data_IF_370857713374
#
_entry.id   IF_370857713374
#
_cell.length_a   1.000
_cell.length_b   1.000
_cell.length_c   1.000
_cell.angle_alpha   90.00
_cell.angle_beta   90.00
_cell.angle_gamma   90.00
#
_symmetry.space_group_name_H-M   'P 1'
#
loop_
_entity.id
_entity.type
_entity.pdbx_description
1 polymer ?
#
# COMPACT_ATOMS: atom_id res chain seq x y z
N UNK A 1 15.81 -7.73 44.57
CA UNK A 1 14.66 -6.55 45.18
C UNK A 1 13.40 -6.82 45.31
N UNK A 2 12.52 -6.37 46.30
CA UNK A 2 11.59 -6.60 47.10
C UNK A 2 10.43 -6.20 45.95
N UNK A 3 9.64 -7.75 45.87
CA UNK A 3 8.52 -7.65 44.70
C UNK A 3 7.52 -6.71 45.12
N UNK A 4 7.11 -5.70 46.15
CA UNK A 4 5.91 -5.45 46.09
C UNK A 4 6.55 -3.69 46.37
N UNK A 5 7.86 -4.00 45.99
CA UNK A 5 8.38 -2.56 45.57
C UNK A 5 8.18 -2.41 44.14
N UNK A 6 8.55 -3.15 43.50
CA UNK A 6 8.87 -3.28 41.97
C UNK A 6 6.90 -2.79 41.51
N UNK A 7 5.88 -3.29 42.14
CA UNK A 7 4.71 -3.33 41.74
C UNK A 7 3.98 -1.96 41.57
N UNK A 8 4.40 -1.34 42.98
CA UNK A 8 3.81 0.41 42.82
C UNK A 8 4.28 1.05 41.54
N UNK A 9 5.20 0.83 40.91
CA UNK A 9 5.21 1.71 39.66
C UNK A 9 4.92 1.30 38.27
N UNK A 10 4.42 -0.21 38.11
CA UNK A 10 4.15 -0.85 37.06
C UNK A 10 2.74 -0.69 36.77
N UNK A 11 1.91 0.32 37.09
CA UNK A 11 -0.07 0.72 36.95
C UNK A 11 0.11 1.00 35.67
N UNK A 12 -0.19 0.25 34.52
CA UNK A 12 -0.22 0.71 33.18
C UNK A 12 -1.13 1.85 33.22
N UNK A 13 -0.65 3.03 32.48
CA UNK A 13 -1.58 4.40 32.27
C UNK A 13 -2.40 4.38 30.60
N UNK A 14 -1.52 3.90 30.17
CA UNK A 14 -2.52 3.97 28.17
C UNK A 14 -2.08 2.64 27.54
N UNK A 15 -2.91 1.89 27.15
CA UNK A 15 -2.78 0.91 25.92
C UNK A 15 -3.15 1.16 25.10
N UNK A 16 -2.42 1.52 23.82
CA UNK A 16 -2.80 1.54 22.48
C UNK A 16 -2.51 0.33 21.62
N UNK A 17 -3.86 -0.43 21.22
CA UNK A 17 -3.80 -1.07 20.25
C UNK A 17 -3.76 -0.75 18.98
N UNK A 18 -2.72 -1.29 18.18
CA UNK A 18 -3.07 -0.97 16.73
C UNK A 18 -3.40 -2.05 15.96
N UNK A 19 -3.62 -2.29 14.49
CA UNK A 19 -3.99 -3.52 14.19
C UNK A 19 -2.74 -4.18 13.01
N UNK A 20 -2.14 -3.37 13.00
CA UNK A 20 -0.48 -3.52 12.09
C UNK A 20 0.71 -3.45 12.86
N UNK A 21 1.56 -4.13 12.64
CA UNK A 21 2.74 -4.06 13.14
C UNK A 21 4.07 -2.78 12.77
N UNK A 22 3.49 -2.33 11.52
CA UNK A 22 4.15 -1.19 10.85
C UNK A 22 2.89 -0.12 11.78
N UNK A 23 2.06 -0.05 11.83
CA UNK A 23 1.28 1.40 12.93
C UNK A 23 1.80 1.20 13.72
N UNK A 24 1.86 -0.26 14.99
CA UNK A 24 2.50 -0.49 16.35
C UNK A 24 3.88 0.39 16.65
N UNK A 25 4.70 -0.03 15.29
CA UNK A 25 5.83 0.77 15.34
C UNK A 25 6.04 2.44 15.40
N UNK A 26 5.25 2.38 14.04
CA UNK A 26 5.00 4.30 13.75
C UNK A 26 4.82 5.23 15.29
N UNK A 27 3.57 4.66 15.90
CA UNK A 27 2.86 5.09 16.94
C UNK A 27 3.63 4.84 18.07
N UNK A 28 4.53 3.83 18.27
CA UNK A 28 5.25 3.52 19.77
C UNK A 28 6.50 4.71 19.47
N UNK A 29 7.43 4.74 18.17
CA UNK A 29 8.11 5.94 17.98
C UNK A 29 7.29 7.36 18.37
N UNK A 30 6.62 7.67 17.66
CA UNK A 30 5.87 9.31 18.12
C UNK A 30 5.71 9.22 19.99
N UNK A 31 5.20 8.00 20.15
CA UNK A 31 4.91 7.84 21.49
C UNK A 31 6.23 8.14 22.08
N UNK A 32 7.38 7.26 22.07
CA UNK A 32 8.61 7.98 22.57
C UNK A 32 9.69 9.26 22.35
N UNK A 33 9.18 10.01 21.59
CA UNK A 33 9.39 11.29 21.06
C UNK A 33 8.78 12.47 22.24
N UNK A 34 7.50 12.42 22.12
CA UNK A 34 6.41 12.56 23.09
C UNK A 34 7.15 12.47 24.72
N UNK A 35 7.21 11.33 24.90
CA UNK A 35 7.21 10.62 26.42
C UNK A 35 8.64 11.00 27.30
N UNK A 36 9.98 11.13 26.20
CA UNK A 36 11.33 11.56 26.34
C UNK A 36 11.01 13.05 27.26
N UNK A 37 10.27 13.62 27.15
CA UNK A 37 9.62 15.01 27.53
C UNK A 37 9.81 14.70 28.68
N UNK A 38 8.79 13.88 29.63
CA UNK A 38 7.88 13.80 30.60
C UNK A 38 9.24 12.54 30.95
N UNK A 39 9.83 11.50 31.03
CA UNK A 39 10.00 10.89 31.44
C UNK A 39 9.65 9.32 31.75
N UNK A 40 8.84 9.56 30.31
CA UNK A 40 7.61 8.24 30.69
C UNK A 40 8.24 7.15 29.88
N UNK A 41 7.51 5.61 30.55
CA UNK A 41 8.10 4.73 30.17
C UNK A 41 6.94 4.58 28.57
N UNK A 42 7.89 4.30 27.73
CA UNK A 42 7.19 3.18 26.44
C UNK A 42 7.35 2.18 26.19
N UNK A 43 6.60 0.94 25.96
CA UNK A 43 6.95 -0.60 25.80
C UNK A 43 6.28 -0.68 24.30
N UNK A 44 6.76 -1.70 23.30
CA UNK A 44 6.36 -1.40 22.23
C UNK A 44 5.96 -3.55 22.66
N UNK A 45 4.93 -3.66 22.02
CA UNK A 45 4.57 -5.08 21.61
C UNK A 45 3.76 -5.40 20.33
N UNK A 46 4.87 -6.27 19.77
CA UNK A 46 4.57 -6.77 18.99
C UNK A 46 4.92 -7.99 18.17
N UNK A 47 4.22 -8.74 16.82
CA UNK A 47 4.97 -10.14 16.85
C UNK A 47 6.15 -9.79 15.50
N UNK A 48 6.37 -11.23 15.42
CA UNK A 48 7.41 -11.24 14.54
C UNK A 48 8.81 -10.50 14.93
N UNK A 49 8.76 -9.85 15.90
CA UNK A 49 10.25 -9.18 16.16
C UNK A 49 10.39 -10.24 17.12
N UNK A 50 11.85 -10.56 17.88
CA UNK A 50 12.03 -11.05 19.14
C UNK A 50 11.69 -10.28 20.68
N UNK A 51 11.09 -11.98 20.89
CA UNK A 51 10.40 -11.69 22.55
C UNK A 51 10.96 -11.07 23.42
N UNK A 52 12.57 -11.83 23.27
CA UNK A 52 13.32 -11.61 25.16
C UNK A 52 13.47 -10.10 25.36
N UNK A 53 13.61 -8.97 24.14
CA UNK A 53 13.85 -7.25 23.96
C UNK A 53 12.80 -7.19 24.63
N UNK A 54 11.23 -7.31 24.67
CA UNK A 54 10.16 -7.09 24.66
C UNK A 54 9.40 -7.26 26.21
N UNK A 55 10.32 -8.70 27.05
CA UNK A 55 10.07 -9.36 28.04
C UNK A 55 10.84 -8.10 28.91
N UNK A 56 12.22 -8.40 28.64
CA UNK A 56 13.29 -7.61 29.57
C UNK A 56 12.84 -5.91 29.61
N UNK A 57 11.93 -5.31 28.47
CA UNK A 57 11.55 -4.13 28.53
C UNK A 57 10.26 -4.06 29.80
N UNK A 58 9.21 -4.79 30.02
CA UNK A 58 8.49 -5.01 30.85
C UNK A 58 8.58 -5.33 32.22
N UNK A 59 10.11 -5.59 32.25
CA UNK A 59 10.76 -5.87 33.57
C UNK A 59 11.84 -4.32 34.01
N UNK A 60 12.08 -4.03 32.93
CA UNK A 60 12.92 -2.46 33.25
C UNK A 60 12.19 -0.81 33.58
N UNK A 61 11.49 -1.04 32.05
CA UNK A 61 10.86 -0.06 32.18
C UNK A 61 9.56 0.69 32.99
N UNK A 62 8.62 1.40 33.07
CA UNK A 62 7.53 1.72 33.00
C UNK A 62 6.57 1.20 32.34
N UNK A 63 5.10 1.41 32.91
CA UNK A 63 3.93 0.89 31.99
C UNK A 63 3.24 2.07 32.09
N UNK A 64 4.01 3.31 31.77
CA UNK A 64 2.84 4.32 31.28
C UNK A 64 2.02 4.61 30.06
N UNK A 65 2.94 4.03 29.24
CA UNK A 65 2.56 3.73 27.45
C UNK A 65 2.61 2.29 27.13
N UNK A 66 1.99 1.56 26.85
CA UNK A 66 2.18 0.16 25.76
C UNK A 66 1.62 0.50 24.45
N UNK A 67 2.37 -0.05 23.46
CA UNK A 67 1.81 0.35 22.24
C UNK A 67 2.14 -1.01 21.31
N UNK A 68 0.83 -1.67 21.15
CA UNK A 68 1.26 -3.09 19.94
C UNK A 68 -0.13 -3.73 19.93
N UNK A 69 0.52 -4.89 18.77
CA UNK A 69 -0.44 -5.39 18.06
C UNK A 69 -1.32 -6.51 19.29
N UNK A 70 -2.75 -6.87 18.75
CA UNK A 70 -3.93 -7.38 19.60
C UNK A 70 -3.18 -8.65 19.95
N UNK A 71 -2.40 -10.12 19.11
CA UNK A 71 -2.26 -11.16 19.11
C UNK A 71 -0.61 -11.20 20.13
N UNK A 72 -0.07 -10.04 20.08
CA UNK A 72 1.14 -10.26 20.98
C UNK A 72 0.41 -9.83 22.07
N UNK A 73 -0.13 -8.70 22.44
CA UNK A 73 -0.85 -8.50 24.09
C UNK A 73 -1.21 -9.15 24.33
N UNK A 74 -2.57 -10.02 24.17
CA UNK A 74 -2.62 -10.91 24.67
C UNK A 74 -2.05 -12.48 24.89
N UNK A 75 -1.15 -12.66 23.97
CA UNK A 75 -0.09 -13.38 24.72
C UNK A 75 0.88 -13.16 25.62
N UNK A 76 0.82 -11.92 25.48
CA UNK A 76 2.22 -11.03 27.16
C UNK A 76 1.32 -11.30 28.25
N UNK A 77 -0.29 -10.82 28.37
CA UNK A 77 -1.15 -10.81 29.27
C UNK A 77 -1.42 -12.49 30.27
N UNK A 78 -1.43 -13.78 29.16
CA UNK A 78 -1.48 -15.01 29.55
C UNK A 78 -0.12 -15.28 29.74
N UNK A 79 1.29 -15.15 29.58
CA UNK A 79 2.06 -15.63 30.21
C UNK A 79 3.26 -14.47 31.23
N UNK A 80 3.01 -13.43 31.12
CA UNK A 80 3.97 -12.43 31.65
C UNK A 80 2.60 -11.81 32.94
N UNK A 81 3.25 -12.41 34.04
CA UNK A 81 2.58 -12.14 35.53
C UNK A 81 2.16 -10.73 35.70
N UNK A 82 3.47 -10.42 35.96
CA UNK A 82 4.06 -8.52 36.06
C UNK A 82 3.04 -8.07 34.92
N UNK A 83 2.69 -7.83 33.96
CA UNK A 83 2.40 -7.79 33.15
C UNK A 83 1.12 -7.70 33.09
N UNK A 84 0.10 -9.00 33.36
CA UNK A 84 -1.13 -8.86 33.61
C UNK A 84 -1.41 -8.44 35.20
N UNK A 85 -0.77 -8.62 36.46
CA UNK A 85 -1.32 -7.55 36.98
C UNK A 85 -1.13 -5.69 36.60
N UNK A 86 -0.24 -5.50 36.04
CA UNK A 86 -0.33 -3.97 35.15
C UNK A 86 -0.86 -3.82 34.77
N UNK A 87 -1.85 -4.26 33.74
CA UNK A 87 -3.16 -3.89 32.98
C UNK A 87 -4.03 -3.73 33.78
N UNK A 88 -4.30 -4.09 34.96
CA UNK A 88 -5.17 -3.94 35.55
C UNK A 88 -5.50 -2.20 36.36
N UNK A 89 -4.62 -1.47 36.01
CA UNK A 89 -4.76 -0.41 36.48
C UNK A 89 -4.57 0.47 35.51
N UNK A 90 -4.61 0.22 34.29
CA UNK A 90 -5.10 0.98 33.11
C UNK A 90 -5.93 2.03 33.19
N UNK A 91 -6.05 3.32 32.23
CA UNK A 91 -6.45 4.04 32.97
C UNK A 91 -6.85 4.91 31.30
N UNK A 92 -6.88 4.79 30.53
CA UNK A 92 -7.17 4.59 29.06
C UNK A 92 -6.46 3.79 28.01
N UNK A 93 -7.58 3.09 27.32
CA UNK A 93 -7.67 2.15 26.08
C UNK A 93 -7.95 2.88 24.71
N UNK A 94 -6.65 2.97 24.06
CA UNK A 94 -6.74 3.81 22.38
C UNK A 94 -7.08 2.42 21.65
N UNK A 95 -7.89 2.36 20.66
CA UNK A 95 -8.35 1.74 19.43
C UNK A 95 -7.73 2.24 18.11
N UNK A 96 -6.73 2.19 17.70
CA UNK A 96 -6.16 2.73 16.58
C UNK A 96 -6.61 1.89 15.36
N UNK A 97 -7.06 2.77 14.11
CA UNK A 97 -8.17 2.25 13.05
C UNK A 97 -8.77 1.39 13.90
N UNK A 98 -9.93 1.65 14.71
CA UNK A 98 -10.71 1.05 15.53
C UNK A 98 -11.73 -0.26 14.38
N UNK A 99 -11.97 0.08 13.12
CA UNK A 99 -12.91 -0.67 12.34
C UNK A 99 -12.30 -2.00 12.00
N UNK A 100 -11.08 -2.09 11.76
CA UNK A 100 -10.11 -2.86 11.70
C UNK A 100 -10.07 -3.85 12.94
N UNK A 101 -9.65 -3.13 13.66
CA UNK A 101 -9.66 -3.82 15.12
C UNK A 101 -11.45 -4.87 15.41
N UNK A 102 -12.42 -4.35 15.06
CA UNK A 102 -13.61 -4.46 15.88
C UNK A 102 -14.32 -5.16 14.75
N UNK A 103 -14.23 -5.19 12.98
CA UNK A 103 -15.09 -5.51 12.32
C UNK A 103 -14.07 -6.83 11.37
N UNK A 104 -13.01 -7.10 11.95
CA UNK A 104 -12.40 -8.58 11.54
C UNK A 104 -11.97 -9.32 12.57
N UNK A 105 -11.45 -10.62 11.78
CA UNK A 105 -10.67 -12.02 12.94
C UNK A 105 -9.78 -11.30 14.09
N UNK A 106 -9.89 -10.27 14.45
CA UNK A 106 -8.89 -9.76 15.17
C UNK A 106 -10.62 -9.03 16.48
N UNK A 107 -11.34 -8.97 16.42
CA UNK A 107 -12.49 -8.59 17.07
C UNK A 107 -12.40 -9.86 18.54
N UNK A 108 -12.02 -10.89 18.39
CA UNK A 108 -11.86 -11.92 19.30
C UNK A 108 -10.89 -11.79 20.33
N UNK A 109 -9.73 -11.17 19.71
CA UNK A 109 -8.53 -10.78 20.33
C UNK A 109 -9.05 -9.78 21.15
N UNK A 110 -9.11 -8.84 20.77
CA UNK A 110 -9.46 -7.76 21.24
C UNK A 110 -10.35 -7.59 22.46
N UNK A 111 -11.37 -8.14 21.79
CA UNK A 111 -12.40 -8.41 23.51
C UNK A 111 -11.66 -9.04 24.44
N UNK A 112 -10.90 -10.51 24.30
CA UNK A 112 -10.15 -10.94 25.23
C UNK A 112 -9.36 -10.01 25.83
N UNK A 113 -8.43 -9.49 25.70
CA UNK A 113 -7.80 -8.47 25.76
C UNK A 113 -8.50 -7.06 26.94
N UNK A 114 -9.64 -6.86 25.88
CA UNK A 114 -10.77 -6.36 26.89
C UNK A 114 -11.04 -6.68 28.25
N UNK A 115 -11.36 -7.43 28.22
CA UNK A 115 -11.74 -8.96 29.66
C UNK A 115 -10.91 -8.72 30.88
N UNK A 116 -9.54 -8.17 30.60
CA UNK A 116 -8.52 -8.15 31.36
C UNK A 116 -8.36 -6.46 32.10
N UNK A 117 -8.65 -5.73 31.81
CA UNK A 117 -9.05 -4.30 31.34
C UNK A 117 -9.60 -4.05 32.89
N UNK A 118 -9.53 -2.88 33.92
CA UNK A 118 -10.47 -2.43 34.53
C UNK A 118 -12.01 -1.96 33.93
N UNK A 119 -13.14 -1.66 34.26
CA UNK A 119 -14.26 -1.24 33.76
C UNK A 119 -14.41 0.17 33.91
N UNK A 120 -13.79 1.30 34.86
CA UNK A 120 -13.15 2.27 34.94
C UNK A 120 -11.89 2.81 34.30
N UNK A 121 -11.85 3.12 33.04
CA UNK A 121 -11.31 3.36 32.31
C UNK A 121 -11.86 4.32 31.01
N UNK A 122 -11.13 5.09 30.41
CA UNK A 122 -11.13 5.88 29.42
C UNK A 122 -11.15 4.86 27.97
N UNK A 123 -12.05 5.27 27.15
CA UNK A 123 -11.85 4.44 25.86
C UNK A 123 -11.96 5.58 24.84
N UNK A 124 -11.03 5.45 24.22
CA UNK A 124 -10.67 6.34 23.04
C UNK A 124 -10.49 5.46 21.30
N UNK A 125 -11.40 5.48 21.01
CA UNK A 125 -11.69 4.94 19.70
C UNK A 125 -11.40 5.80 17.89
N UNK A 126 -10.29 5.75 17.04
CA UNK A 126 -9.89 6.53 16.44
C UNK A 126 -10.09 5.33 15.10
N UNK A 127 -10.79 5.83 14.13
CA UNK A 127 -10.76 5.76 12.72
C UNK A 127 -10.83 6.43 11.38
N UNK A 128 -10.32 6.67 10.66
CA UNK A 128 -10.53 7.23 9.20
C UNK A 128 -11.82 7.15 8.39
N UNK A 129 -12.73 6.02 8.88
CA UNK A 129 -14.21 5.57 8.62
C UNK A 129 -14.80 5.37 9.85
N UNK A 130 -16.43 6.02 10.02
CA UNK A 130 -17.17 5.37 10.80
C UNK A 130 -18.67 5.05 10.26
N UNK A 131 -19.08 3.92 10.01
CA UNK A 131 -20.17 3.22 9.60
C UNK A 131 -21.04 3.23 10.76
N UNK A 132 -22.35 3.05 10.79
CA UNK A 132 -23.26 2.51 11.54
C UNK A 132 -23.28 2.00 12.33
N UNK A 133 -22.62 0.56 11.41
CA UNK A 133 -22.25 -0.69 11.87
C UNK A 133 -21.46 -0.86 13.09
N UNK A 134 -20.15 0.30 12.69
CA UNK A 134 -19.01 0.33 13.72
C UNK A 134 -19.30 0.69 14.91
N UNK A 135 -20.36 2.04 14.89
CA UNK A 135 -21.06 2.79 16.00
C UNK A 135 -21.84 1.21 16.99
N UNK A 136 -22.70 0.49 16.24
CA UNK A 136 -23.39 -0.26 16.87
C UNK A 136 -22.15 -1.27 17.40
N UNK A 137 -21.13 -1.75 16.80
CA UNK A 137 -20.06 -2.87 17.19
C UNK A 137 -19.65 -2.21 18.61
N UNK A 138 -18.99 -0.50 18.38
CA UNK A 138 -18.26 0.19 19.27
C UNK A 138 -19.15 -0.05 20.92
N UNK A 139 -20.86 0.27 20.41
CA UNK A 139 -22.02 -0.34 21.79
C UNK A 139 -22.13 -1.54 22.54
N UNK A 140 -21.76 -2.35 21.22
CA UNK A 140 -21.85 -3.78 21.67
C UNK A 140 -20.53 -3.73 22.78
N UNK A 141 -19.27 -4.04 22.21
CA UNK A 141 -18.16 -4.05 22.94
C UNK A 141 -18.19 -2.96 24.20
N UNK A 142 -18.43 -1.78 24.69
CA UNK A 142 -18.12 -0.80 25.57
C UNK A 142 -19.67 -0.49 25.99
N UNK A 143 -20.52 -1.02 25.81
CA UNK A 143 -21.86 -0.63 25.79
C UNK A 143 -22.58 0.86 25.74
N UNK A 144 -23.68 0.76 25.55
CA UNK A 144 -24.40 1.35 24.33
C UNK A 144 -24.49 3.22 25.17
N UNK A 145 -24.53 3.72 26.22
CA UNK A 145 -24.27 4.54 27.65
C UNK A 145 -23.30 5.50 27.13
N UNK A 146 -22.31 4.67 26.89
CA UNK A 146 -20.50 5.16 27.18
C UNK A 146 -19.94 5.10 25.50
N UNK A 147 -20.54 5.47 24.54
CA UNK A 147 -20.07 5.60 23.17
C UNK A 147 -20.63 7.53 22.95
N UNK A 148 -19.62 8.46 22.84
CA UNK A 148 -19.74 9.47 22.20
C UNK A 148 -18.92 9.55 20.98
N UNK A 149 -19.75 9.77 19.36
CA UNK A 149 -19.01 9.85 18.58
C UNK A 149 -18.64 11.59 18.48
N UNK A 150 -17.38 11.62 18.13
CA UNK A 150 -16.88 13.33 17.81
C UNK A 150 -16.39 12.86 16.46
N UNK A 151 -17.45 13.35 15.67
CA UNK A 151 -17.38 13.37 13.88
C UNK A 151 -16.30 14.63 13.83
N UNK A 152 -15.07 14.53 13.53
CA UNK A 152 -14.41 15.34 12.76
C UNK A 152 -14.62 16.00 11.31
N UNK A 153 -15.49 15.03 10.59
CA UNK A 153 -15.72 15.24 9.04
C UNK A 153 -17.10 15.99 8.72
N UNK A 154 -17.42 16.34 9.92
CA UNK A 154 -19.10 17.19 9.34
C UNK A 154 -18.86 18.23 9.24
N UNK A 155 -16.99 18.98 9.43
CA UNK A 155 -17.02 20.21 9.07
C UNK A 155 -16.63 20.28 7.17
N UNK A 156 -15.86 21.23 6.64
CA UNK A 156 -15.48 20.77 5.30
C UNK A 156 -14.46 19.80 5.17
N UNK A 157 -14.16 18.33 6.12
CA UNK A 157 -13.26 17.64 5.92
C UNK A 157 -13.86 16.58 4.96
N UNK A 158 -14.57 17.14 3.72
CA UNK A 158 -15.09 16.26 2.44
C UNK A 158 -13.57 16.65 1.77
N UNK A 159 -12.78 17.51 2.31
CA UNK A 159 -11.19 18.28 2.26
C UNK A 159 -10.18 16.97 1.55
N UNK A 160 -9.76 15.77 2.29
CA UNK A 160 -9.28 14.82 1.77
C UNK A 160 -9.47 14.17 0.51
N UNK A 161 -11.06 13.79 0.48
CA UNK A 161 -11.68 13.20 -0.81
C UNK A 161 -11.52 14.54 -1.79
N UNK A 162 -11.63 15.56 -1.51
CA UNK A 162 -11.68 16.80 -2.25
C UNK A 162 -10.28 17.15 -2.73
N UNK A 163 -9.35 16.78 -2.04
CA UNK A 163 -7.74 17.22 -2.21
C UNK A 163 -7.12 16.27 -3.19
N UNK A 164 -7.73 14.98 -3.50
CA UNK A 164 -7.78 14.05 -4.05
C UNK A 164 -8.11 13.75 -5.20
N UNK A 165 -7.65 14.08 -6.74
CA UNK A 165 -8.20 13.69 -8.24
C UNK A 165 -8.42 12.30 -8.00
N UNK A 166 -9.62 12.16 -7.91
CA UNK A 166 -9.93 10.59 -8.44
C UNK A 166 -10.29 10.15 -9.71
N UNK A 167 -9.03 9.23 -9.80
CA UNK A 167 -9.69 8.42 -11.44
C UNK A 167 -9.21 7.01 -11.62
N UNK A 168 -9.94 6.77 -12.82
CA UNK A 168 -9.51 5.27 -13.03
C UNK A 168 -9.44 5.27 -14.86
N UNK A 169 -8.80 3.88 -14.79
CA UNK A 169 -8.32 3.14 -16.85
C UNK A 169 -8.79 2.20 -16.31
N UNK A 170 -9.59 1.73 -17.43
CA UNK A 170 -9.46 0.50 -18.41
C UNK A 170 -8.84 0.08 -19.00
N UNK A 171 -7.59 -0.93 -18.40
CA UNK A 171 -6.41 -1.45 -18.87
C UNK A 171 -6.72 -3.16 -18.67
N UNK A 172 -6.21 -3.69 -19.85
CA UNK A 172 -5.73 -4.85 -19.87
C UNK A 172 -4.45 -5.06 -19.00
N UNK A 173 -4.41 -6.06 -18.50
CA UNK A 173 -2.76 -7.30 -18.04
C UNK A 173 -1.80 -6.47 -18.28
N UNK A 174 -1.81 -6.90 -20.05
CA UNK A 174 -0.85 -6.82 -20.63
C UNK A 174 -0.03 -5.64 -20.83
N UNK A 175 -1.01 -4.35 -20.99
CA UNK A 175 -0.52 -3.36 -21.03
C UNK A 175 0.02 -2.40 -19.56
N UNK A 176 -0.42 -2.75 -18.43
CA UNK A 176 0.19 -2.58 -16.87
C UNK A 176 1.72 -1.88 -17.35
N UNK A 177 2.70 -2.89 -17.48
CA UNK A 177 3.88 -2.14 -17.50
C UNK A 177 4.20 -1.01 -18.49
N UNK A 178 4.05 -1.20 -19.23
CA UNK A 178 4.01 -0.12 -20.24
C UNK A 178 3.63 1.20 -20.01
N UNK A 179 2.04 0.71 -19.28
CA UNK A 179 1.77 2.55 -18.94
C UNK A 179 1.92 2.67 -17.75
N UNK A 180 1.96 2.24 -16.79
CA UNK A 180 3.24 2.33 -15.40
C UNK A 180 4.06 3.19 -15.83
N UNK A 181 4.83 2.83 -17.05
CA UNK A 181 6.46 3.09 -17.03
C UNK A 181 6.11 4.58 -17.66
N UNK A 182 4.78 4.71 -18.64
CA UNK A 182 4.78 5.99 -19.28
C UNK A 182 4.04 7.20 -17.59
N UNK A 183 2.79 6.48 -16.97
CA UNK A 183 2.92 7.52 -16.16
C UNK A 183 3.79 7.86 -15.11
N UNK A 184 4.42 7.30 -14.74
CA UNK A 184 5.66 7.60 -13.72
C UNK A 184 6.65 8.56 -14.45
N UNK A 185 6.67 8.23 -16.02
CA UNK A 185 8.18 9.11 -16.30
C UNK A 185 7.30 10.32 -16.73
N UNK A 186 6.07 10.95 -16.95
CA UNK A 186 5.36 11.88 -17.09
C UNK A 186 5.12 12.16 -16.15
N UNK A 187 4.77 11.44 -15.07
CA UNK A 187 4.22 12.46 -13.76
C UNK A 187 5.73 12.84 -12.74
N UNK A 188 6.86 12.07 -13.12
CA UNK A 188 7.90 12.72 -12.41
C UNK A 188 8.90 14.12 -13.26
N UNK A 189 8.52 13.66 -14.66
CA UNK A 189 9.44 15.11 -15.38
C UNK A 189 7.87 16.20 -14.99
N UNK A 190 7.12 16.14 -15.61
CA UNK A 190 5.91 17.16 -15.05
C UNK A 190 5.99 18.20 -13.31
N UNK A 191 6.53 17.00 -12.50
CA UNK A 191 6.93 17.41 -11.13
C UNK A 191 8.18 18.19 -11.20
N UNK A 192 9.19 17.96 -11.63
CA UNK A 192 10.37 18.52 -11.46
C UNK A 192 10.30 19.46 -12.88
N UNK A 193 9.37 19.59 -13.90
CA UNK A 193 9.00 21.20 -14.30
C UNK A 193 8.42 22.02 -13.01
N UNK A 194 7.65 21.87 -12.21
CA UNK A 194 7.47 22.75 -11.37
C UNK A 194 8.35 23.11 -10.01
N UNK A 195 9.51 21.78 -9.83
CA UNK A 195 9.77 21.85 -8.65
C UNK A 195 11.17 21.44 -8.55
N UNK A 196 11.76 21.77 -7.84
CA UNK A 196 13.67 21.54 -8.14
C UNK A 196 13.80 20.04 -6.89
N UNK A 197 12.67 19.11 -6.34
CA UNK A 197 12.91 18.19 -6.22
C UNK A 197 12.10 17.05 -6.67
N UNK A 198 12.36 15.86 -6.32
CA UNK A 198 11.29 14.55 -7.04
C UNK A 198 10.93 14.34 -5.88
N UNK A 199 9.80 13.17 -6.39
CA UNK A 199 8.52 12.99 -5.13
C UNK A 199 8.65 11.36 -5.29
N UNK A 200 7.40 10.79 -4.23
CA UNK A 200 7.43 9.47 -3.81
C UNK A 200 5.94 9.19 -4.69
N UNK A 201 6.32 7.54 -5.13
CA UNK A 201 4.92 7.12 -5.76
C UNK A 201 4.03 5.98 -4.97
N UNK A 202 3.61 5.49 -4.90
CA UNK A 202 3.27 4.44 -4.19
C UNK A 202 1.94 3.82 -5.20
N UNK A 203 2.67 2.38 -5.85
CA UNK A 203 1.49 1.26 -6.42
C UNK A 203 1.38 0.54 -5.52
N UNK A 204 0.15 0.09 -5.21
CA UNK A 204 -1.07 -1.29 -4.55
C UNK A 204 -1.08 -1.76 -5.35
N UNK A 205 -1.01 -3.18 -5.19
CA UNK A 205 -1.63 -4.11 -5.71
C UNK A 205 -1.99 -5.17 -4.99
N UNK A 206 -2.34 -6.72 -5.80
CA UNK A 206 -3.68 -7.61 -5.10
C UNK A 206 -2.81 -8.44 -3.52
N UNK A 207 -1.90 -8.83 -4.39
CA UNK A 207 -1.32 -9.65 -3.91
C UNK A 207 0.40 -9.45 -3.43
N UNK A 208 1.14 -10.71 -2.76
CA UNK A 208 2.40 -10.40 -1.94
C UNK A 208 3.49 -10.58 -3.58
N UNK A 209 3.26 -12.13 -3.88
CA UNK A 209 3.46 -12.45 -4.96
C UNK A 209 3.45 -10.94 -6.25
N UNK A 210 2.29 -10.57 -6.75
CA UNK A 210 2.17 -9.45 -7.68
C UNK A 210 3.09 -8.29 -7.41
N UNK A 211 3.30 -8.21 -5.46
CA UNK A 211 4.10 -6.76 -5.20
C UNK A 211 5.74 -7.69 -5.30
N UNK A 212 6.06 -8.50 -5.42
CA UNK A 212 7.46 -9.15 -5.83
C UNK A 212 7.83 -8.70 -7.32
N UNK A 213 6.95 -9.23 -7.85
CA UNK A 213 7.25 -9.44 -9.67
C UNK A 213 7.04 -7.73 -9.89
N UNK A 214 6.09 -6.58 -9.65
CA UNK A 214 5.81 -5.90 -10.20
C UNK A 214 7.25 -4.94 -9.63
N UNK A 215 7.64 -4.98 -8.59
CA UNK A 215 8.78 -4.25 -8.10
C UNK A 215 9.97 -4.86 -8.92
N UNK A 216 10.21 -5.95 -8.98
CA UNK A 216 11.22 -6.17 -10.01
C UNK A 216 11.48 -6.10 -10.90
N UNK A 217 10.01 -6.17 -11.79
CA UNK A 217 10.32 -4.98 -12.97
C UNK A 217 10.17 -4.04 -13.52
N UNK A 218 9.81 -3.37 -12.38
CA UNK A 218 9.58 -1.92 -11.81
C UNK A 218 11.45 -1.56 -12.09
N UNK A 219 11.48 -1.99 -11.08
CA UNK A 219 13.35 -2.16 -11.02
C UNK A 219 13.64 -2.05 -11.95
N UNK A 220 13.63 -2.68 -12.79
CA UNK A 220 14.63 -3.04 -14.30
C UNK A 220 13.89 -1.63 -15.42
N UNK A 221 13.04 -2.06 -15.27
CA UNK A 221 12.69 -0.41 -16.11
C UNK A 221 12.91 0.97 -15.62
N UNK A 222 13.04 1.25 -14.58
CA UNK A 222 13.23 2.77 -13.71
C UNK A 222 14.63 2.77 -13.55
N UNK A 223 15.40 1.73 -12.82
CA UNK A 223 16.84 2.24 -12.72
C UNK A 223 17.87 2.04 -13.39
N UNK A 224 18.97 2.79 -13.45
CA UNK A 224 20.10 2.65 -14.12
C UNK A 224 20.61 1.38 -14.31
N UNK A 225 20.85 0.59 -13.14
CA UNK A 225 21.47 -0.18 -13.53
C UNK A 225 21.99 -1.23 -14.37
N UNK A 226 21.15 -1.58 -15.13
CA UNK A 226 21.38 -2.19 -16.46
C UNK A 226 21.52 -1.61 -17.32
N UNK A 227 22.06 -0.43 -17.59
CA UNK A 227 22.28 -0.11 -19.11
C UNK A 227 24.04 0.95 -18.44
N UNK A 228 24.58 0.35 -18.77
CA UNK A 228 26.36 0.15 -18.84
C UNK A 228 27.03 1.00 -17.98
N UNK A 229 27.79 -0.16 -17.56
CA UNK A 229 29.30 0.38 -16.56
C UNK A 229 29.80 1.97 -17.54
N UNK A 230 29.55 2.31 -18.78
CA UNK A 230 30.37 3.66 -18.87
C UNK A 230 29.47 5.05 -18.45
N UNK A 231 29.42 5.97 -17.74
CA UNK A 231 29.40 7.22 -17.30
C UNK A 231 28.95 7.76 -18.12
N UNK A 232 27.41 7.24 -18.47
CA UNK A 232 26.19 8.00 -19.55
C UNK A 232 26.31 9.83 -18.90
N UNK A 233 26.67 10.44 -19.82
CA UNK A 233 26.21 12.08 -19.66
C UNK A 233 25.02 12.56 -20.23
N UNK A 234 24.06 11.65 -20.56
CA UNK A 234 22.67 11.83 -20.47
C UNK A 234 21.80 12.22 -19.66
N UNK A 235 21.80 13.61 -19.39
CA UNK A 235 21.07 14.40 -18.47
C UNK A 235 19.49 14.33 -18.38
N UNK A 236 19.12 13.69 -19.25
CA UNK A 236 17.43 13.71 -20.11
C UNK A 236 16.40 12.48 -19.18
N UNK A 237 17.08 11.72 -18.30
CA UNK A 237 16.14 11.33 -17.52
C UNK A 237 16.49 11.30 -16.06
N UNK A 238 15.26 11.69 -15.04
CA UNK A 238 15.00 11.54 -13.85
C UNK A 238 16.36 10.83 -12.90
N UNK A 239 17.48 11.28 -12.78
CA UNK A 239 18.23 10.82 -12.59
C UNK A 239 18.39 9.63 -11.63
N UNK A 240 17.78 8.88 -10.62
CA UNK A 240 17.54 8.22 -10.00
C UNK A 240 15.98 7.74 -9.53
N UNK A 241 15.85 7.01 -10.22
CA UNK A 241 14.44 6.32 -9.58
C UNK A 241 14.56 5.08 -8.56
N UNK A 242 14.23 4.90 -7.36
CA UNK A 242 14.23 4.08 -6.66
C UNK A 242 12.92 2.97 -6.23
N UNK A 243 13.35 2.08 -6.26
CA UNK A 243 11.77 0.89 -6.31
C UNK A 243 11.82 0.05 -5.15
N UNK A 244 11.23 0.28 -4.16
CA UNK A 244 10.95 -0.50 -2.80
C UNK A 244 9.50 -1.69 -2.58
N UNK A 245 9.68 -2.66 -2.45
CA UNK A 245 8.73 -3.75 -2.30
C UNK A 245 8.37 -3.84 -0.69
N UNK A 246 7.22 -3.97 -0.01
CA UNK A 246 6.73 -4.18 0.69
C UNK A 246 5.42 -4.93 1.27
N UNK A 247 5.27 -6.15 1.70
CA UNK A 247 4.17 -7.09 1.59
C UNK A 247 4.11 -7.63 2.82
N UNK A 248 2.92 -8.43 3.21
CA UNK A 248 2.64 -9.07 4.51
C UNK A 248 3.63 -10.22 4.74
N UNK A 249 3.90 -10.78 3.47
CA UNK A 249 4.92 -12.52 3.63
C UNK A 249 6.38 -11.96 3.67
N UNK A 250 6.77 -10.43 3.83
CA UNK A 250 8.41 -10.13 4.19
C UNK A 250 8.32 -9.97 5.77
N UNK A 251 9.98 -10.99 5.97
CA UNK A 251 10.17 -10.62 7.49
C UNK A 251 9.77 -9.44 8.04
N UNK A 252 9.38 -9.34 9.20
CA UNK A 252 9.45 -8.08 10.14
C UNK A 252 10.42 -7.03 9.92
N UNK A 253 11.84 -7.64 10.06
CA UNK A 253 12.57 -7.02 10.17
C UNK A 253 13.09 -5.93 8.67
N UNK A 254 12.77 -6.82 7.92
CA UNK A 254 12.97 -6.51 7.01
C UNK A 254 11.98 -5.26 6.00
N UNK A 255 10.42 -5.43 6.67
CA UNK A 255 9.53 -4.58 6.15
C UNK A 255 9.80 -3.60 7.18
N UNK A 256 10.39 -3.16 8.54
CA UNK A 256 10.97 -1.86 9.25
C UNK A 256 12.03 -1.47 8.30
N UNK A 257 12.53 -2.08 7.74
CA UNK A 257 14.08 -1.43 6.65
C UNK A 257 13.22 -0.61 5.84
N UNK A 258 12.50 -0.92 5.19
CA UNK A 258 11.95 -1.13 3.87
C UNK A 258 10.78 0.81 4.08
N UNK A 259 9.76 0.11 4.76
CA UNK A 259 9.15 1.21 5.62
C UNK A 259 9.59 2.45 5.85
N UNK A 260 11.14 2.64 6.51
CA UNK A 260 12.07 3.31 7.23
C UNK A 260 13.19 4.01 5.96
N UNK A 261 12.95 3.45 5.07
CA UNK A 261 13.74 3.32 3.93
C UNK A 261 13.49 4.67 2.84
N UNK A 262 11.89 4.30 2.34
CA UNK A 262 10.78 4.59 1.78
C UNK A 262 10.45 6.19 2.60
N UNK A 263 10.19 6.15 4.25
CA UNK A 263 9.59 7.10 4.54
C UNK A 263 10.82 8.06 4.80
N UNK A 264 12.03 8.21 4.85
CA UNK A 264 13.17 8.75 5.11
C UNK A 264 13.71 9.44 3.79
N UNK A 265 13.16 8.86 2.62
CA UNK A 265 13.54 9.14 1.60
C UNK A 265 13.96 10.23 0.72
N UNK A 266 15.25 10.52 0.30
CA UNK A 266 15.46 11.79 0.01
C UNK A 266 15.38 12.41 -1.50
N UNK A 267 14.37 13.21 -1.46
CA UNK A 267 14.23 13.61 -2.53
C UNK A 267 14.72 14.51 -3.38
N UNK A 268 15.65 15.33 -2.59
CA UNK A 268 16.80 16.44 -3.11
C UNK A 268 17.24 15.68 -4.67
N UNK A 269 18.04 17.09 -5.25
CA UNK A 269 18.86 16.62 -6.99
C UNK A 269 17.66 15.48 -7.44
N UNK A 270 16.53 15.81 -7.49
CA UNK A 270 16.08 15.14 -8.37
C UNK A 270 15.40 14.20 -7.98
N UNK A 271 15.77 13.22 -7.29
CA UNK A 271 15.81 11.83 -6.90
C UNK A 271 14.43 11.65 -6.63
N UNK A 272 13.66 10.58 -6.96
CA UNK A 272 12.42 9.88 -7.06
C UNK A 272 12.17 8.74 -6.33
N UNK A 273 10.97 8.00 -5.64
CA UNK A 273 10.89 6.84 -4.86
C UNK A 273 10.10 6.08 -5.31
N UNK A 274 9.43 4.84 -5.72
CA UNK A 274 8.23 4.12 -6.31
C UNK A 274 8.60 2.68 -5.11
N UNK A 275 7.15 2.86 -4.19
CA UNK A 275 6.97 1.47 -3.29
C UNK A 275 6.06 0.95 -4.19
N UNK A 276 6.20 -0.16 -4.37
CA UNK A 276 4.92 -1.66 -4.58
C UNK A 276 5.18 -2.08 -3.20
N UNK A 277 3.11 -2.24 -3.21
CA UNK A 277 2.94 -2.55 -1.71
C UNK A 277 1.56 -3.07 -2.35
N UNK A 278 1.41 -4.25 -1.08
CA UNK A 278 -0.74 -5.13 -0.41
C UNK A 278 -0.68 -4.08 0.09
N UNK A 279 -1.73 -3.75 0.90
CA UNK A 279 -2.25 -3.26 1.59
C UNK A 279 -1.89 -3.55 3.40
N UNK A 280 -0.57 -4.35 3.35
CA UNK A 280 -0.06 -3.66 4.78
C UNK A 280 0.73 -2.22 4.91
N UNK A 281 0.52 -1.50 3.71
CA UNK A 281 0.89 0.18 3.35
C UNK A 281 -0.49 1.20 3.69
N UNK A 282 -1.58 0.50 3.11
CA UNK A 282 -2.98 0.84 3.40
C UNK A 282 -3.22 2.16 4.52
N UNK A 283 -3.05 1.60 5.78
CA UNK A 283 -3.87 2.18 6.92
C UNK A 283 -2.81 2.85 7.78
N UNK A 284 -2.95 3.83 8.55
CA UNK A 284 -2.09 4.40 9.76
C UNK A 284 -0.55 4.71 9.32
N UNK A 285 0.33 3.89 7.90
CA UNK A 285 1.18 4.63 7.88
C UNK A 285 1.30 6.15 6.73
N UNK A 286 2.55 6.20 7.49
CA UNK A 286 2.97 8.02 7.45
C UNK A 286 4.10 8.36 6.21
N UNK A 287 3.55 8.44 5.12
CA UNK A 287 4.56 8.77 3.95
C UNK A 287 4.31 9.55 3.43
N UNK A 288 5.86 10.82 3.95
CA UNK A 288 5.56 12.19 3.38
C UNK A 288 5.61 12.12 1.69
N UNK A 289 4.50 13.44 1.54
CA UNK A 289 5.25 13.86 0.11
C UNK A 289 5.14 12.62 -1.39
N UNK A 290 4.16 11.77 -0.90
CA UNK A 290 3.50 10.93 -2.07
C UNK A 290 2.58 12.12 -2.90
N UNK A 291 3.11 11.97 -4.29
CA UNK A 291 2.43 12.76 -5.06
C UNK A 291 1.15 11.64 -5.67
N UNK A 292 1.55 10.50 -6.36
CA UNK A 292 0.63 9.62 -6.91
C UNK A 292 0.56 8.19 -6.27
N UNK A 293 -1.02 8.21 -6.36
CA UNK A 293 -1.36 6.62 -5.49
C UNK A 293 -1.47 5.96 -6.59
N UNK A 294 -1.22 4.94 -7.06
CA UNK A 294 -1.74 4.08 -8.58
C UNK A 294 -2.13 2.70 -7.72
N UNK A 295 -3.53 2.42 -8.13
CA UNK A 295 -3.86 1.35 -7.51
C UNK A 295 -4.04 0.09 -8.94
N UNK A 296 -3.29 -1.34 -8.48
CA UNK A 296 -3.78 -2.34 -9.81
C UNK A 296 -4.51 -2.96 -8.98
N UNK A 297 -5.49 -3.46 -9.94
CA UNK A 297 -6.67 -3.83 -9.64
C UNK A 297 -7.65 -3.29 -8.49
N UNK A 298 -9.22 -3.93 -7.89
CA UNK A 298 -9.70 -3.62 -7.03
C UNK A 298 -9.16 -3.93 -5.65
N UNK A 299 -9.39 -3.21 -4.57
CA UNK A 299 -9.36 -3.49 -3.60
C UNK A 299 -10.27 -4.36 -2.67
N UNK A 300 -10.24 -5.07 -1.86
CA UNK A 300 -11.01 -5.70 -0.85
C UNK A 300 -12.42 -5.24 -0.29
N UNK A 301 -12.46 -3.77 -0.29
CA UNK A 301 -13.75 -3.02 0.13
C UNK A 301 -13.57 -2.06 -0.51
N UNK A 302 -14.43 -0.81 -0.20
CA UNK A 302 -14.64 0.31 -0.54
C UNK A 302 -13.77 1.63 0.87
N UNK A 303 -14.03 0.68 1.96
CA UNK A 303 -13.20 1.37 2.90
C UNK A 303 -11.43 1.43 2.81
N UNK A 304 -10.96 0.06 1.78
CA UNK A 304 -9.56 -0.37 1.66
C UNK A 304 -9.29 0.82 0.78
N UNK A 305 -10.34 1.07 -0.55
CA UNK A 305 -9.99 1.83 -1.71
C UNK A 305 -9.10 3.52 -0.56
N UNK A 306 -10.51 3.83 0.15
CA UNK A 306 -10.34 5.22 0.78
C UNK A 306 -8.72 5.09 1.65
N UNK A 307 -8.38 4.03 2.45
CA UNK A 307 -7.33 3.59 3.02
C UNK A 307 -6.08 4.19 2.23
N UNK A 308 -6.07 3.30 0.65
CA UNK A 308 -5.12 3.56 -0.14
C UNK A 308 -4.59 4.71 -0.43
N UNK A 309 -6.07 5.38 -1.15
CA UNK A 309 -5.53 7.30 -1.46
C UNK A 309 -5.34 8.19 -0.82
N UNK A 310 -5.81 7.82 0.57
CA UNK A 310 -5.06 8.50 1.68
C UNK A 310 -3.61 8.07 1.98
N UNK A 311 -3.08 7.59 1.44
CA UNK A 311 -1.34 7.64 1.45
C UNK A 311 -1.07 8.86 0.21
N UNK A 312 -2.07 10.15 -0.30
CA UNK A 312 -1.19 11.12 -0.91
C UNK A 312 -2.50 11.75 0.02
N UNK A 313 -2.37 13.66 -0.88
CA UNK A 313 -2.91 14.90 -0.45
C UNK A 313 -3.14 14.80 1.11
N UNK A 314 -1.42 14.47 1.50
CA UNK A 314 -1.53 14.88 3.32
C UNK A 314 -1.25 15.89 3.30
N UNK A 315 -1.23 16.57 4.70
CA UNK A 315 -0.71 17.79 5.62
C UNK A 315 -1.32 18.59 4.45
N UNK A 316 -2.39 19.32 3.97
CA UNK A 316 -2.87 20.42 3.36
C UNK A 316 -2.46 20.25 1.96
N UNK A 317 -2.15 19.21 1.13
CA UNK A 317 -1.60 19.52 -0.40
C UNK A 317 -2.16 18.39 -1.62
N UNK A 318 -2.48 19.00 -2.41
CA UNK A 318 -3.25 18.14 -3.52
C UNK A 318 -2.13 16.61 -3.78
N UNK A 319 -3.27 15.42 -3.60
CA UNK A 319 -2.61 13.92 -4.11
C UNK A 319 -3.34 13.74 -5.66
N UNK A 320 -2.77 12.81 -6.18
CA UNK A 320 -3.52 12.48 -7.56
C UNK A 320 -3.37 10.87 -7.28
N UNK A 321 -4.34 10.09 -7.75
CA UNK A 321 -4.69 8.90 -7.48
C UNK A 321 -5.82 8.17 -8.81
N UNK A 322 -5.03 7.02 -9.16
CA UNK A 322 -5.25 6.23 -10.64
C UNK A 322 -5.59 5.09 -10.12
N UNK A 323 -7.01 4.69 -10.39
CA UNK A 323 -7.07 3.27 -10.37
C UNK A 323 -7.23 2.14 -11.80
N UNK A 324 -6.52 1.53 -11.75
CA UNK A 324 -6.14 0.56 -12.77
C UNK A 324 -7.04 -0.59 -12.76
N UNK A 325 -8.36 -0.71 -14.10
CA UNK A 325 -9.19 -1.50 -13.39
C UNK A 325 -9.30 -2.95 -15.00
N UNK A 326 -9.28 -4.21 -15.12
CA UNK A 326 -9.83 -4.31 -15.92
C UNK A 326 -11.61 -4.12 -16.09
N UNK A 327 -11.83 -5.19 -17.59
CA UNK A 327 -13.73 -4.41 -17.91
C UNK A 327 -14.28 -5.07 -16.92
N UNK A 328 -13.86 -6.37 -16.46
CA UNK A 328 -14.66 -7.49 -14.95
C UNK A 328 -15.01 -6.84 -14.15
N UNK A 329 -13.85 -5.69 -13.68
CA UNK A 329 -14.06 -4.95 -12.28
C UNK A 329 -14.66 -3.44 -12.21
N UNK A 330 -15.45 -3.63 -13.73
CA UNK A 330 -16.05 -2.30 -13.55
C UNK A 330 -17.34 -1.71 -12.47
N UNK A 331 -17.38 -2.39 -12.40
CA UNK A 331 -18.42 -2.89 -10.93
C UNK A 331 -18.39 -1.95 -10.11
N UNK A 332 -16.83 -2.25 -9.42
CA UNK A 332 -16.28 -1.41 -8.54
C UNK A 332 -16.03 0.13 -8.11
N UNK A 333 -16.14 0.68 -9.26
CA UNK A 333 -16.42 2.24 -9.47
C UNK A 333 -17.48 2.52 -8.57
N UNK A 334 -18.88 1.68 -9.19
CA UNK A 334 -19.98 2.26 -8.81
C UNK A 334 -20.17 2.17 -7.00
N UNK A 335 -19.44 1.16 -6.72
CA UNK A 335 -19.26 0.72 -5.53
C UNK A 335 -18.73 2.26 -4.80
N UNK A 336 -17.61 2.59 -5.17
CA UNK A 336 -16.79 3.69 -4.83
C UNK A 336 -17.62 5.19 -4.79
N UNK A 337 -18.08 5.23 -5.45
CA UNK A 337 -18.76 6.42 -6.18
C UNK A 337 -20.00 6.62 -5.12
N UNK A 338 -20.73 5.58 -5.08
CA UNK A 338 -21.78 5.40 -3.79
C UNK A 338 -21.45 5.38 -2.95
N UNK A 339 -20.28 5.26 -1.52
CA UNK A 339 -19.28 5.35 -0.89
C UNK A 339 -19.01 7.01 -0.43
N UNK A 340 -18.28 7.11 -1.62
CA UNK A 340 -17.30 8.25 -1.69
C UNK A 340 -18.15 9.75 -1.78
N UNK A 341 -19.65 9.52 -2.32
CA UNK A 341 -20.19 10.16 -2.81
C UNK A 341 -20.38 11.47 -3.89
N UNK A 342 -19.19 10.89 -4.83
CA UNK A 342 -18.35 11.20 -6.00
C UNK A 342 -18.70 10.98 -7.09
N UNK A 343 -18.71 10.68 -8.36
CA UNK A 343 -18.24 10.56 -9.90
C UNK A 343 -17.09 9.92 -9.73
N UNK A 344 -16.66 9.17 -10.24
CA UNK A 344 -15.02 8.71 -10.30
C UNK A 344 -14.55 9.04 -12.03
N UNK A 345 -13.86 9.72 -12.30
CA UNK A 345 -13.85 10.04 -13.82
C UNK A 345 -12.80 9.43 -14.32
N UNK A 346 -13.17 9.10 -15.61
CA UNK A 346 -12.27 8.32 -16.55
C UNK A 346 -10.84 9.01 -16.22
N UNK A 347 -9.59 8.44 -16.19
CA UNK A 347 -8.63 9.46 -16.44
C UNK A 347 -8.35 10.44 -17.67
N UNK A 348 -8.11 11.53 -17.78
CA UNK A 348 -8.11 12.32 -18.91
C UNK A 348 -6.64 12.49 -19.52
N UNK A 349 -5.79 12.42 -19.02
CA UNK A 349 -4.06 12.36 -19.40
C UNK A 349 -4.04 11.07 -19.73
N UNK A 350 -4.28 10.16 -19.56
CA UNK A 350 -4.16 8.55 -20.21
C UNK A 350 -5.47 7.95 -20.74
N UNK A 351 -5.68 8.25 -21.30
CA UNK A 351 -7.08 7.76 -22.34
C UNK A 351 -6.98 6.47 -22.94
N UNK A 352 -7.90 5.72 -22.80
CA UNK A 352 -7.88 4.95 -23.94
C UNK A 352 -7.58 4.88 -25.28
N UNK A 353 -7.55 6.34 -25.61
CA UNK A 353 -6.66 6.29 -26.99
C UNK A 353 -5.47 6.20 -27.07
N UNK A 354 -5.30 6.83 -26.24
CA UNK A 354 -3.24 6.47 -25.78
C UNK A 354 -2.80 5.71 -25.24
N UNK A 355 -4.02 4.35 -24.54
CA UNK A 355 -3.45 3.25 -24.39
C UNK A 355 -3.33 2.02 -25.66
N UNK A 356 -3.99 2.61 -26.69
CA UNK A 356 -4.36 2.36 -28.07
C UNK A 356 -3.29 2.59 -29.07
N UNK A 357 -2.83 3.43 -28.82
CA UNK A 357 -1.73 4.39 -29.37
C UNK A 357 -0.52 3.47 -28.76
N UNK A 358 -0.26 3.13 -27.97
CA UNK A 358 0.92 2.73 -27.03
C UNK A 358 0.47 1.22 -27.53
N UNK A 359 -0.34 0.33 -27.54
CA UNK A 359 -0.14 -1.03 -27.63
C UNK A 359 0.35 -0.89 -29.23
N UNK A 360 -0.88 -0.31 -30.27
CA UNK A 360 0.22 -0.52 -32.09
C UNK A 360 2.07 -0.14 -31.90
N UNK A 361 1.94 0.96 -31.16
CA UNK A 361 3.64 1.20 -31.26
C UNK A 361 4.52 0.04 -30.72
N UNK A 362 3.87 -0.45 -29.26
CA UNK A 362 4.36 -1.90 -29.19
C UNK A 362 5.01 -2.47 -30.59
N UNK A 363 3.72 -2.92 -30.94
CA UNK A 363 3.46 -4.38 -31.60
C UNK A 363 4.74 -3.38 -33.16
N UNK A 364 4.57 -2.30 -33.37
CA UNK A 364 5.39 -2.43 -34.36
C UNK A 364 7.41 -2.09 -33.80
N UNK A 365 7.32 -1.74 -32.52
CA UNK A 365 8.66 -1.92 -31.78
C UNK A 365 9.18 -2.94 -31.70
N UNK A 366 8.44 -4.08 -31.30
CA UNK A 366 8.85 -5.44 -30.84
C UNK A 366 9.11 -6.47 -32.33
N UNK A 367 8.99 -5.83 -33.34
CA UNK A 367 9.38 -6.47 -34.58
C UNK A 367 11.05 -5.93 -35.02
N UNK A 368 11.47 -5.12 -34.36
CA UNK A 368 12.90 -4.84 -34.96
C UNK A 368 13.88 -5.08 -33.38
N UNK A 369 15.24 -5.44 -34.12
CA UNK A 369 15.85 -6.08 -32.95
C UNK A 369 16.30 -4.23 -31.90
N UNK A 370 16.15 -4.61 -30.82
CA UNK A 370 16.30 -3.58 -29.53
C UNK A 370 17.58 -2.96 -29.59
N UNK A 371 17.99 -1.76 -30.37
CA UNK A 371 18.73 -1.09 -30.03
C UNK A 371 18.72 0.03 -29.19
N UNK A 372 19.93 0.59 -28.32
CA UNK A 372 19.91 1.92 -27.00
C UNK A 372 19.74 3.10 -28.31
N UNK A 373 18.41 3.00 -28.12
CA UNK A 373 17.88 4.47 -28.90
C UNK A 373 18.74 5.43 -28.74
N UNK A 374 19.34 5.88 -29.98
CA UNK A 374 20.51 7.14 -30.55
C UNK A 374 19.80 8.44 -30.41
N UNK A 375 20.18 9.58 -29.45
CA UNK A 375 20.13 10.70 -28.93
C UNK A 375 19.04 11.36 -29.76
N UNK A 376 17.59 10.86 -28.95
CA UNK A 376 16.35 11.17 -28.83
C UNK A 376 15.65 12.92 -29.64
N UNK A 377 16.66 13.72 -28.97
CA UNK A 377 16.37 14.46 -29.17
C UNK A 377 16.81 15.98 -30.32
N UNK A 378 17.60 14.64 -31.95
CA UNK A 378 18.06 15.39 -32.74
C UNK A 378 17.02 15.42 -34.24
N UNK A 379 16.10 14.79 -33.54
CA UNK A 379 15.30 14.37 -34.98
C UNK A 379 14.17 16.00 -34.90
N UNK A 380 15.00 16.65 -35.87
CA UNK A 380 13.88 17.92 -36.82
C UNK A 380 13.31 16.88 -37.68
N UNK A 381 12.87 16.44 -37.62
CA UNK A 381 11.90 15.99 -38.58
C UNK A 381 10.12 16.59 -38.81
N UNK A 382 10.04 17.45 -39.86
CA UNK A 382 9.22 17.94 -40.49
C UNK A 382 7.64 17.14 -40.21
N UNK A 383 7.01 17.82 -39.36
CA UNK A 383 5.88 17.12 -39.36
C UNK A 383 5.21 17.31 -38.13
N UNK A 384 3.61 18.07 -38.08
CA UNK A 384 2.80 18.72 -37.39
C UNK A 384 1.97 17.43 -36.47
N UNK A 385 2.92 16.84 -35.62
CA UNK A 385 2.89 16.08 -34.68
C UNK A 385 2.77 16.39 -33.16
N UNK A 386 1.55 16.73 -32.83
CA UNK A 386 1.43 17.22 -31.03
C UNK A 386 2.57 16.74 -30.35
N UNK A 387 3.08 17.40 -29.17
CA UNK A 387 3.74 17.63 -28.35
C UNK A 387 3.84 16.13 -27.49
N UNK A 388 2.72 15.75 -27.19
CA UNK A 388 2.39 14.50 -26.75
C UNK A 388 2.40 13.23 -27.18
N UNK A 389 2.43 13.16 -29.02
CA UNK A 389 2.74 11.93 -29.44
C UNK A 389 4.05 11.63 -29.68
N UNK A 390 5.34 13.11 -29.91
CA UNK A 390 6.32 12.50 -29.64
C UNK A 390 6.98 12.21 -27.94
N UNK A 391 5.91 12.07 -26.83
CA UNK A 391 6.61 11.74 -25.50
C UNK A 391 5.49 10.17 -25.85
N UNK A 392 4.60 10.02 -26.18
CA UNK A 392 4.49 8.61 -26.24
C UNK A 392 5.36 7.45 -26.72
N UNK A 393 5.77 7.93 -27.71
CA UNK A 393 6.47 7.09 -29.11
C UNK A 393 8.03 6.85 -28.19
N UNK A 394 8.57 8.16 -27.80
CA UNK A 394 9.70 8.43 -26.73
C UNK A 394 9.93 7.31 -25.73
N UNK A 395 9.12 6.87 -24.88
CA UNK A 395 9.11 6.00 -23.60
C UNK A 395 8.17 4.69 -23.98
N UNK A 396 7.80 4.65 -24.99
CA UNK A 396 7.75 3.33 -25.97
C UNK A 396 8.85 2.50 -26.26
N UNK A 397 9.65 3.24 -26.93
CA UNK A 397 10.94 3.23 -27.49
C UNK A 397 12.02 2.80 -26.74
N UNK A 398 11.99 3.29 -25.38
CA UNK A 398 12.84 3.49 -24.24
C UNK A 398 12.03 1.82 -23.24
N UNK A 399 11.09 2.09 -23.30
CA UNK A 399 10.27 0.74 -22.58
C UNK A 399 10.70 -0.29 -23.08
N UNK A 400 10.85 -0.90 -24.41
CA UNK A 400 10.84 -2.13 -25.26
C UNK A 400 12.43 -2.24 -25.13
N UNK A 401 13.12 -1.65 -25.50
CA UNK A 401 14.52 -1.69 -25.12
C UNK A 401 14.80 -2.19 -24.00
N UNK A 402 14.96 -1.65 -23.05
CA UNK A 402 14.81 -1.65 -21.40
C UNK A 402 13.73 -3.29 -21.21
N UNK A 403 12.45 -3.86 -21.74
CA UNK A 403 12.21 -5.36 -21.56
C UNK A 403 13.08 -5.99 -22.20
N UNK A 404 13.53 -5.55 -23.23
CA UNK A 404 14.18 -6.99 -24.00
C UNK A 404 15.45 -7.16 -22.78
N UNK A 405 15.84 -6.63 -22.02
CA UNK A 405 17.04 -7.08 -21.14
C UNK A 405 16.06 -7.63 -19.48
N UNK A 406 15.01 -7.37 -19.23
CA UNK A 406 13.92 -8.00 -18.30
C UNK A 406 13.65 -10.03 -18.29
N UNK A 407 14.08 -10.11 -20.03
CA UNK A 407 13.29 -11.24 -20.00
C UNK A 407 13.84 -12.58 -19.17
N UNK A 408 15.21 -12.62 -18.73
CA UNK A 408 16.00 -13.19 -18.20
C UNK A 408 15.47 -13.43 -16.70
N UNK A 409 15.02 -12.38 -16.02
CA UNK A 409 15.24 -12.01 -14.64
C UNK A 409 14.12 -12.78 -13.67
N UNK A 410 12.91 -13.12 -14.09
CA UNK A 410 11.90 -13.52 -13.68
C UNK A 410 11.99 -15.39 -14.06
N UNK A 411 12.07 -15.88 -13.39
CA UNK A 411 11.31 -17.64 -13.51
C UNK A 411 9.95 -17.76 -13.40
N UNK A 412 9.88 -18.35 -14.96
CA UNK A 412 8.66 -18.97 -14.85
C UNK A 412 7.50 -19.52 -13.76
N UNK A 413 8.30 -19.73 -12.49
CA UNK A 413 8.04 -20.41 -11.57
C UNK A 413 7.64 -19.50 -10.35
N UNK A 414 7.89 -18.14 -10.72
CA UNK A 414 7.63 -16.88 -9.92
C UNK A 414 6.33 -16.51 -10.75
N UNK A 415 6.15 -16.34 -11.92
CA UNK A 415 4.40 -15.53 -12.83
C UNK A 415 3.74 -16.71 -12.54
N UNK A 416 3.55 -18.22 -12.27
CA UNK A 416 2.95 -19.24 -12.21
C UNK A 416 2.44 -18.72 -11.08
N UNK A 417 3.10 -18.56 -9.81
CA UNK A 417 2.76 -18.31 -8.17
C UNK A 417 2.13 -16.64 -8.24
N UNK A 418 2.29 -15.77 -9.00
CA UNK A 418 2.19 -14.88 -9.34
C UNK A 418 0.38 -15.14 -10.04
N UNK A 419 0.22 -15.62 -10.85
CA UNK A 419 -1.16 -16.26 -11.53
C UNK A 419 -1.88 -16.66 -10.55
N UNK A 420 -1.59 -17.88 -10.09
CA UNK A 420 -2.41 -18.32 -8.48
C UNK A 420 -2.98 -17.38 -7.51
N UNK A 421 -1.77 -16.75 -7.42
CA UNK A 421 -2.20 -15.79 -6.63
C UNK A 421 -3.73 -14.66 -6.83
N UNK A 422 -3.28 -14.31 -8.13
CA UNK A 422 -4.33 -13.56 -8.51
C UNK A 422 -5.69 -13.78 -8.55
N UNK A 423 -5.79 -15.79 -8.79
CA UNK A 423 -7.33 -16.48 -8.99
C UNK A 423 -7.31 -16.29 -7.99
N UNK A 424 -6.85 -16.12 -6.89
CA UNK A 424 -7.22 -16.67 -5.38
C UNK A 424 -7.72 -15.71 -4.57
N UNK A 425 -7.27 -14.55 -5.32
CA UNK A 425 -7.58 -12.64 -4.99
C UNK A 425 -8.52 -12.89 -5.51
N UNK A 426 -9.07 -12.48 -6.48
CA UNK A 426 -10.32 -12.14 -7.42
C UNK A 426 -11.61 -13.62 -6.82
N UNK A 427 -10.97 -14.85 -6.62
CA UNK A 427 -12.16 -15.85 -6.21
C UNK A 427 -12.71 -15.25 -4.90
N UNK A 428 -11.90 -14.66 -3.72
CA UNK A 428 -11.97 -14.26 -2.26
C UNK A 428 -13.06 -12.95 -2.80
N UNK A 429 -13.18 -12.34 -3.66
CA UNK A 429 -13.82 -11.45 -3.50
C UNK A 429 -15.08 -11.42 -4.40
N UNK A 430 -15.06 -12.67 -4.85
CA UNK A 430 -16.72 -13.22 -6.02
C UNK A 430 -17.64 -13.13 -5.36
N UNK A 431 -17.98 -13.58 -3.75
CA UNK A 431 -19.22 -13.07 -3.48
C UNK A 431 -19.62 -11.56 -3.25
N UNK A 432 -18.55 -10.75 -2.92
CA UNK A 432 -18.90 -9.31 -2.29
C UNK A 432 -19.38 -8.95 -3.62
N UNK A 433 -18.73 -9.34 -5.28
CA UNK A 433 -18.33 -8.13 -6.10
C UNK A 433 -19.27 -9.00 -7.04
N UNK A 434 -19.90 -10.10 -7.16
CA UNK A 434 -20.03 -10.78 -8.09
C UNK A 434 -19.75 -10.71 -9.59
N UNK A 435 -18.24 -11.00 -9.43
CA UNK A 435 -17.60 -10.93 -10.75
C UNK A 435 -17.76 -12.56 -11.64
N UNK A 436 -17.66 -12.34 -12.89
CA UNK A 436 -17.28 -13.53 -13.97
C UNK A 436 -16.50 -14.27 -14.03
N UNK A 437 -16.11 -15.56 -13.35
CA UNK A 437 -14.80 -16.27 -13.43
C UNK A 437 -14.25 -16.08 -15.20
N UNK A 438 -15.15 -16.98 -16.13
CA UNK A 438 -14.22 -16.89 -17.19
C UNK A 438 -13.52 -15.86 -17.50
N UNK A 439 -14.09 -14.55 -17.33
CA UNK A 439 -13.54 -12.92 -17.83
C UNK A 439 -12.40 -12.73 -17.04
N UNK A 440 -12.49 -13.43 -15.38
CA UNK A 440 -11.42 -12.94 -14.05
C UNK A 440 -9.97 -13.38 -15.07
N UNK A 441 -10.60 -15.13 -15.34
CA UNK A 441 -9.52 -15.96 -16.02
C UNK A 441 -8.56 -15.30 -17.47
N UNK A 442 -9.91 -14.92 -18.38
CA UNK A 442 -9.21 -14.26 -19.95
C UNK A 442 -8.02 -13.14 -19.59
N UNK A 443 -9.06 -12.31 -18.17
CA UNK A 443 -8.03 -10.78 -18.22
C UNK A 443 -6.57 -11.30 -17.64
N UNK A 444 -6.80 -11.83 -16.70
CA UNK A 444 -5.38 -12.60 -15.94
C UNK A 444 -4.63 -13.09 -16.63
N UNK A 445 -5.14 -13.98 -17.81
CA UNK A 445 -4.20 -15.05 -19.07
C UNK A 445 -3.41 -13.80 -19.54
N UNK A 446 -3.65 -12.83 -19.46
CA UNK A 446 -2.81 -10.95 -20.74
C UNK A 446 -1.73 -11.01 -20.15
N UNK A 447 -1.65 -11.32 -18.77
CA UNK A 447 -0.15 -11.36 -17.70
C UNK A 447 0.97 -11.60 -18.14
N UNK A 448 0.67 -13.09 -19.20
CA UNK A 448 1.65 -13.74 -19.74
C UNK A 448 2.14 -13.21 -20.86
N UNK A 449 1.82 -12.70 -21.62
CA UNK A 449 2.35 -11.83 -22.52
C UNK A 449 3.51 -10.86 -22.75
N UNK A 450 3.81 -10.00 -20.85
CA UNK A 450 4.75 -9.51 -21.00
C UNK A 450 5.84 -10.41 -20.41
N UNK A 451 6.06 -11.23 -20.39
CA UNK A 451 7.19 -12.70 -20.35
C UNK A 451 7.67 -13.33 -21.05
N UNK A 452 6.92 -13.09 -22.63
CA UNK A 452 6.36 -14.15 -23.75
C UNK A 452 6.12 -15.37 -23.27
N UNK A 453 5.66 -15.82 -22.51
CA UNK A 453 5.47 -16.96 -21.83
C UNK A 453 4.07 -17.49 -22.58
N UNK A 454 4.15 -18.86 -23.20
CA UNK A 454 3.50 -19.10 -23.54
C UNK A 454 2.28 -19.35 -22.86
N UNK A 455 0.86 -19.15 -23.25
CA UNK A 455 -0.12 -19.36 -22.29
C UNK A 455 -0.27 -20.29 -21.47
N UNK A 456 -0.32 -20.35 -20.40
CA UNK A 456 0.40 -21.83 -19.24
C UNK A 456 -1.33 -22.81 -19.77
N UNK A 457 -0.91 -23.69 -20.95
CA UNK A 457 -1.95 -24.91 -21.79
C UNK A 457 -1.97 -25.46 -20.49
N UNK A 458 -0.92 -25.92 -19.52
CA UNK A 458 -1.17 -26.93 -18.34
C UNK A 458 -2.05 -26.70 -17.70
N UNK A 459 -2.87 -25.24 -17.10
CA UNK A 459 -3.92 -25.21 -16.22
C UNK A 459 -5.35 -25.25 -16.84
N UNK A 460 -5.79 -25.47 -17.66
CA UNK A 460 -7.11 -25.38 -17.64
C UNK A 460 -8.37 -26.53 -17.07
N UNK A 461 -7.91 -27.81 -16.57
CA UNK A 461 -8.40 -28.87 -16.01
C UNK A 461 -8.52 -28.09 -14.55
N UNK A 462 -7.64 -27.76 -14.38
CA UNK A 462 -7.80 -27.28 -12.31
C UNK A 462 -8.51 -25.95 -12.58
N UNK A 463 -8.81 -25.45 -13.36
CA UNK A 463 -9.61 -23.89 -12.99
C UNK A 463 -11.40 -23.87 -13.24
N UNK A 464 -11.83 -25.18 -13.38
CA UNK A 464 -13.00 -25.39 -13.48
C UNK A 464 -13.41 -25.82 -11.67
N UNK A 465 -13.34 -26.36 -11.19
CA UNK A 465 -12.74 -26.58 -9.63
C UNK A 465 -12.74 -25.26 -8.75
N UNK A 466 -11.42 -24.34 -9.51
CA UNK A 466 -11.73 -22.84 -8.01
C UNK A 466 -12.60 -22.06 -7.97
N UNK A 467 -13.64 -22.21 -8.92
CA UNK A 467 -14.66 -21.50 -8.65
C UNK A 467 -16.32 -22.19 -8.75
N UNK A 468 -16.14 -23.71 -8.75
CA UNK A 468 -17.15 -24.57 -8.34
C UNK A 468 -17.46 -24.78 -7.44
N UNK A 469 -17.17 -24.03 -6.38
CA UNK A 469 -17.32 -24.07 -4.97
C UNK A 469 -18.07 -22.81 -4.57
#
# INVERSE_FOLDING_TARGET
>A
MDPARSVSKKKMGILIICPTRELATQTYNESKVLANKYNLGVIKLIGGENIKPQYADILKLRHDIIVGTPGQILKTIEINHFFTQSIKHLKALVLDEADMLLNTELKETVNAIISFCPEDRANYLVSATFSDEMIEISKNVFGENKVSVIDATSGDDSQMVEKIDHSYMLIDWDMHFPTIYHILLSSIKKHLQGNRKGSKYIIFVPTSKTAEIYSSVLRSLLTKQYVSKKKSKNKNLPDDIEVYCIHGKMPQEDRNKVFGQFRNFNHDNNRSAVIVTTDVSSRGLDYPDVKLVLQIGVPTNTEQYLHRVGRTGRAGKNGDSILFISPFEKKFIEKVEDFIGKTMNKNTQFTSELISKQRSLLKKLESFPANEPENLDNNHENGLDSSENQEVEKYMKMYVYKKARIHDTIALNNFNEMYFSLLSYYAGLNEAMKFNPDKILLSINKTGKFFDFEQPRILAPYLSSFFSI
#
